data_IF_910720156757
#
_entry.id   IF_910720156757
#
_cell.length_a   1.000
_cell.length_b   1.000
_cell.length_c   1.000
_cell.angle_alpha   90.00
_cell.angle_beta   90.00
_cell.angle_gamma   90.00
#
_symmetry.space_group_name_H-M   'P 1'
#
loop_
_entity.id
_entity.type
_entity.pdbx_description
1 polymer ?
#
# COMPACT_ATOMS: atom_id res chain seq x y z
N UNK A 1 38.74 26.61 25.75
CA UNK A 1 38.81 26.30 24.27
C UNK A 1 38.40 24.83 24.21
N UNK A 2 38.53 23.60 25.16
CA UNK A 2 38.46 22.50 25.01
C UNK A 2 36.93 21.84 25.61
N UNK A 3 36.15 23.02 26.12
CA UNK A 3 34.41 22.33 26.00
C UNK A 3 33.56 22.66 24.68
N UNK A 4 34.22 24.10 24.62
CA UNK A 4 32.95 24.75 23.28
C UNK A 4 33.33 23.31 21.87
N UNK A 5 34.59 22.73 21.49
CA UNK A 5 34.46 22.00 20.32
C UNK A 5 33.94 20.91 20.79
N UNK A 6 33.48 20.07 22.12
CA UNK A 6 32.78 18.88 22.46
C UNK A 6 30.75 19.25 21.99
N UNK A 7 30.80 20.71 22.86
CA UNK A 7 29.52 20.97 22.78
C UNK A 7 28.75 21.41 20.92
N UNK A 8 29.92 21.57 20.01
CA UNK A 8 29.65 21.88 18.58
C UNK A 8 29.78 20.73 17.92
N UNK A 9 30.31 19.48 18.18
CA UNK A 9 30.88 18.19 17.75
C UNK A 9 29.68 17.91 17.98
N UNK A 10 28.73 17.67 19.57
CA UNK A 10 27.17 17.02 19.63
C UNK A 10 25.97 17.18 19.22
N UNK A 11 26.22 18.67 18.73
CA UNK A 11 25.05 19.17 17.88
C UNK A 11 25.24 18.85 16.16
N UNK A 12 26.28 18.96 16.01
CA UNK A 12 26.43 18.63 14.50
C UNK A 12 26.10 17.19 14.43
N UNK A 13 26.25 16.17 15.56
CA UNK A 13 26.24 14.87 15.24
C UNK A 13 24.62 14.27 15.32
N UNK A 14 24.08 15.25 16.36
CA UNK A 14 22.35 14.97 16.59
C UNK A 14 21.95 15.43 15.16
N UNK A 15 22.25 16.64 14.46
CA UNK A 15 21.92 17.19 13.48
C UNK A 15 21.95 16.00 12.03
N UNK A 16 23.28 15.31 11.89
CA UNK A 16 23.51 14.52 10.85
C UNK A 16 22.20 13.09 11.40
N UNK A 17 21.96 12.71 12.76
CA UNK A 17 21.49 11.44 13.02
C UNK A 17 19.68 11.80 12.77
N UNK A 18 19.35 12.85 12.86
CA UNK A 18 17.82 13.16 12.74
C UNK A 18 17.31 13.77 11.44
N UNK A 19 18.91 13.38 10.05
CA UNK A 19 18.60 13.92 8.95
C UNK A 19 18.69 12.19 8.40
N UNK A 20 18.69 11.50 9.44
CA UNK A 20 18.51 9.47 8.72
C UNK A 20 17.19 9.52 9.27
N UNK A 21 16.34 10.09 9.81
CA UNK A 21 15.03 9.96 9.83
C UNK A 21 14.30 9.54 8.55
N UNK A 22 13.89 8.24 8.50
CA UNK A 22 13.81 7.70 6.90
C UNK A 22 12.51 8.22 6.30
N UNK A 23 12.34 9.25 5.36
CA UNK A 23 10.96 9.48 4.79
C UNK A 23 10.13 7.87 4.28
N UNK A 24 9.11 7.52 5.08
CA UNK A 24 9.15 6.41 4.61
C UNK A 24 7.62 6.71 2.65
N UNK A 25 8.54 5.98 2.20
CA UNK A 25 7.76 6.37 0.58
C UNK A 25 6.37 5.80 0.87
N UNK A 26 4.93 6.45 1.26
CA UNK A 26 4.00 5.69 1.13
C UNK A 26 3.80 5.68 -0.30
N UNK A 27 3.75 4.76 -1.10
CA UNK A 27 3.41 3.96 -2.27
C UNK A 27 2.08 3.71 -2.43
N UNK A 28 1.33 4.22 -3.20
CA UNK A 28 -0.18 4.00 -3.61
C UNK A 28 -0.41 2.54 -3.54
N UNK A 29 -1.63 1.65 -2.44
CA UNK A 29 -1.73 0.46 -2.33
C UNK A 29 -2.30 -0.26 -3.82
N UNK A 30 -3.20 0.81 -4.83
CA UNK A 30 -3.75 0.26 -6.08
C UNK A 30 -3.30 1.35 -7.24
N UNK A 31 -3.61 1.24 -7.88
CA UNK A 31 -3.26 1.39 -9.60
C UNK A 31 -4.40 1.12 -10.49
N UNK A 32 -5.01 2.46 -10.92
CA UNK A 32 -5.73 2.19 -12.05
C UNK A 32 -5.74 2.59 -13.20
N UNK A 33 -6.17 2.13 -14.49
CA UNK A 33 -5.17 2.86 -15.80
C UNK A 33 -6.34 2.26 -17.13
N UNK A 34 -6.07 2.92 -17.81
CA UNK A 34 -6.81 3.10 -18.92
C UNK A 34 -6.22 2.56 -20.20
N UNK A 35 -6.39 1.30 -20.25
CA UNK A 35 -5.28 0.33 -21.41
C UNK A 35 -5.96 -0.52 -22.75
N UNK A 36 -5.02 -1.11 -23.66
CA UNK A 36 -6.00 -2.01 -24.61
C UNK A 36 -5.31 -3.71 -24.36
N UNK A 37 -6.01 -4.43 -24.82
CA UNK A 37 -5.49 -5.95 -24.62
C UNK A 37 -4.27 -6.03 -25.25
N UNK A 38 -3.31 -6.32 -24.56
CA UNK A 38 -1.88 -6.68 -25.17
C UNK A 38 -1.42 -8.15 -24.96
N UNK A 39 -1.96 -8.71 -24.11
CA UNK A 39 -1.24 -9.83 -24.37
C UNK A 39 -2.64 -11.53 -24.50
N UNK A 40 -2.48 -12.47 -24.79
CA UNK A 40 -3.08 -13.50 -25.68
C UNK A 40 -4.41 -13.36 -24.62
N UNK A 41 -5.85 -13.18 -25.16
CA UNK A 41 -6.90 -13.16 -24.75
C UNK A 41 -8.43 -12.82 -25.79
N UNK A 42 -9.69 -12.89 -25.61
CA UNK A 42 -10.49 -12.69 -26.20
C UNK A 42 -11.40 -11.49 -26.06
N UNK A 43 -10.78 -10.65 -25.63
CA UNK A 43 -11.37 -9.59 -25.09
C UNK A 43 -11.55 -8.77 -26.17
N UNK A 44 -12.32 -7.20 -26.78
CA UNK A 44 -12.39 -6.65 -27.61
C UNK A 44 -11.22 -5.72 -27.57
N UNK A 45 -10.83 -5.23 -28.43
CA UNK A 45 -9.13 -3.99 -29.09
C UNK A 45 -9.55 -2.74 -29.06
N UNK A 46 -10.26 -2.25 -27.35
CA UNK A 46 -10.46 -0.96 -27.21
C UNK A 46 -10.04 -0.55 -25.97
N UNK A 47 -9.89 0.67 -25.56
CA UNK A 47 -9.76 0.96 -24.00
C UNK A 47 -10.74 0.43 -23.01
N UNK A 48 -9.86 -0.33 -22.05
CA UNK A 48 -10.22 -0.47 -20.92
C UNK A 48 -10.16 0.10 -19.80
N UNK A 49 -10.81 0.23 -18.89
CA UNK A 49 -10.38 1.36 -17.08
C UNK A 49 -10.54 -0.09 -16.32
N UNK A 50 -8.75 -0.83 -15.64
CA UNK A 50 -8.67 -1.35 -14.64
C UNK A 50 -8.01 -1.36 -13.27
N UNK A 51 -8.46 -1.47 -12.79
CA UNK A 51 -7.87 -1.40 -11.07
C UNK A 51 -7.12 -2.50 -10.38
N UNK A 52 -5.87 -2.58 -10.26
CA UNK A 52 -5.10 -3.30 -10.03
C UNK A 52 -4.36 -3.05 -8.58
N UNK A 53 -4.26 -4.08 -7.92
CA UNK A 53 -3.17 -4.09 -6.68
C UNK A 53 -1.81 -3.87 -7.15
N UNK A 54 -1.36 -2.41 -6.35
CA UNK A 54 -0.28 -2.16 -6.79
C UNK A 54 0.96 -2.90 -6.24
N UNK A 55 0.89 -4.05 -6.33
CA UNK A 55 1.47 -5.48 -6.52
C UNK A 55 2.00 -6.20 -7.55
N UNK A 56 3.57 -6.62 -7.68
CA UNK A 56 4.03 -7.12 -8.78
C UNK A 56 3.88 -8.98 -8.10
N UNK A 57 3.47 -9.59 -8.68
CA UNK A 57 3.14 -11.13 -8.39
C UNK A 57 4.94 -11.97 -8.68
N UNK A 58 5.44 -11.35 -9.53
CA UNK A 58 7.09 -12.08 -10.02
C UNK A 58 7.86 -11.72 -9.20
N UNK A 59 7.78 -10.62 -8.42
CA UNK A 59 8.72 -10.71 -7.37
C UNK A 59 8.42 -9.92 -6.49
N UNK A 60 7.24 -9.97 -5.66
CA UNK A 60 6.40 -9.93 -4.54
C UNK A 60 6.58 -8.73 -3.94
N UNK A 61 6.97 -7.11 -5.02
CA UNK A 61 7.43 -6.25 -4.27
C UNK A 61 6.01 -5.43 -4.63
N UNK A 62 5.72 -4.59 -3.45
CA UNK A 62 4.89 -3.78 -3.55
C UNK A 62 5.35 -2.62 -3.39
N UNK A 63 4.05 -2.03 -4.39
CA UNK A 63 4.33 -0.38 -4.37
C UNK A 63 4.92 0.34 -5.38
N UNK A 64 5.50 -1.02 -7.01
CA UNK A 64 5.87 -0.99 -7.66
C UNK A 64 5.86 -0.63 -8.94
N UNK A 65 4.63 -0.77 -9.28
CA UNK A 65 3.42 -0.69 -10.77
C UNK A 65 3.77 0.42 -11.02
N UNK A 66 4.20 0.77 -12.66
CA UNK A 66 4.36 2.18 -12.77
C UNK A 66 3.59 1.82 -14.38
N UNK A 67 2.23 2.72 -14.21
CA UNK A 67 1.88 2.81 -15.66
C UNK A 67 2.42 3.02 -16.94
N UNK A 68 2.62 2.35 -18.06
CA UNK A 68 3.30 2.95 -19.36
C UNK A 68 4.16 3.38 -19.12
N UNK A 69 5.49 3.28 -18.10
CA UNK A 69 7.06 4.14 -18.50
C UNK A 69 7.47 3.64 -19.99
N UNK A 70 7.36 2.62 -20.56
CA UNK A 70 7.53 2.45 -21.86
C UNK A 70 6.98 2.99 -23.18
N UNK A 71 5.80 3.77 -22.69
CA UNK A 71 5.13 4.54 -24.14
C UNK A 71 4.55 3.90 -24.89
N UNK A 72 4.26 2.16 -24.66
CA UNK A 72 3.47 1.49 -25.57
C UNK A 72 2.21 1.94 -25.74
N UNK A 73 1.58 1.37 -27.48
CA UNK A 73 0.65 2.08 -27.68
C UNK A 73 -0.55 1.52 -26.65
N UNK A 74 -0.54 0.46 -26.39
CA UNK A 74 -1.70 -0.20 -25.93
C UNK A 74 -1.64 -0.11 -24.51
N UNK A 75 -0.59 0.65 -23.68
CA UNK A 75 -0.39 0.91 -22.55
C UNK A 75 -0.64 -0.45 -21.57
N UNK A 76 1.11 -0.51 -20.82
CA UNK A 76 1.09 -1.59 -19.76
C UNK A 76 1.58 -1.01 -18.49
N UNK A 77 2.04 -2.36 -17.18
CA UNK A 77 2.14 -2.12 -16.39
C UNK A 77 3.59 -2.78 -16.32
N UNK A 78 4.45 -2.13 -15.88
CA UNK A 78 6.48 -2.26 -15.72
C UNK A 78 6.46 -2.16 -14.37
N UNK A 79 6.83 -3.16 -13.48
CA UNK A 79 6.94 -3.37 -12.10
C UNK A 79 8.69 -2.58 -12.00
N UNK A 80 8.56 -1.33 -11.60
CA UNK A 80 10.17 -1.00 -11.46
C UNK A 80 10.65 -1.41 -10.55
N UNK A 81 11.07 -2.29 -10.14
CA UNK A 81 11.54 -3.17 -9.28
C UNK A 81 11.95 -4.37 -9.60
N UNK A 82 11.69 -5.17 -10.70
CA UNK A 82 12.34 -6.50 -11.51
C UNK A 82 12.03 -6.46 -12.62
N UNK A 83 11.52 -5.20 -13.31
CA UNK A 83 11.52 -5.08 -14.99
C UNK A 83 10.24 -5.96 -15.52
N UNK A 84 9.49 -6.66 -15.04
CA UNK A 84 8.77 -7.44 -15.58
C UNK A 84 7.23 -6.51 -16.00
N UNK A 85 7.10 -6.46 -17.38
CA UNK A 85 5.83 -6.31 -17.82
C UNK A 85 4.47 -6.55 -17.92
N UNK A 86 3.22 -6.59 -17.41
CA UNK A 86 2.44 -6.85 -17.48
C UNK A 86 1.26 -6.19 -18.51
N UNK A 87 -0.03 -7.13 -19.22
CA UNK A 87 -0.38 -6.19 -19.98
C UNK A 87 -1.74 -5.28 -19.02
N UNK A 88 -1.75 -4.49 -19.39
CA UNK A 88 -2.89 -3.36 -18.57
C UNK A 88 -4.27 -3.32 -18.57
N UNK A 89 -4.69 -4.66 -19.42
CA UNK A 89 -6.11 -4.65 -19.06
C UNK A 89 -6.58 -6.54 -18.59
N UNK A 90 -5.66 -7.36 -18.97
CA UNK A 90 -5.86 -8.68 -18.57
C UNK A 90 -4.82 -8.96 -17.17
N UNK A 91 -3.72 -8.22 -16.85
CA UNK A 91 -3.23 -8.91 -16.09
C UNK A 91 -1.72 -9.30 -15.58
N UNK A 92 -2.37 -10.34 -17.25
CA UNK A 92 -0.65 -11.08 -17.54
C UNK A 92 0.56 -10.31 -17.81
N UNK A 93 1.47 -11.39 -17.15
CA UNK A 93 3.38 -11.06 -17.44
C UNK A 93 3.36 -11.32 -19.06
N UNK A 94 4.12 -10.38 -19.72
CA UNK A 94 4.50 -10.04 -21.23
C UNK A 94 5.50 -10.65 -21.09
N UNK A 95 6.39 -11.89 -20.29
CA UNK A 95 7.37 -12.55 -20.78
C UNK A 95 6.97 -12.97 -22.51
N UNK A 96 8.31 -13.68 -23.10
CA UNK A 96 8.45 -13.73 -24.28
C UNK A 96 7.87 -15.97 -24.27
N UNK A 97 8.24 -16.28 -23.38
CA UNK A 97 7.70 -17.68 -23.14
C UNK A 97 6.33 -17.67 -22.64
N UNK A 98 5.25 -17.01 -22.65
CA UNK A 98 4.37 -16.99 -21.82
C UNK A 98 4.21 -16.77 -20.43
N UNK A 99 3.22 -16.03 -19.79
CA UNK A 99 3.11 -15.40 -18.57
C UNK A 99 3.16 -16.11 -17.54
N UNK A 100 4.36 -15.39 -16.80
CA UNK A 100 4.96 -16.18 -15.51
C UNK A 100 3.82 -16.03 -14.31
N UNK A 101 3.70 -14.69 -14.11
CA UNK A 101 2.26 -14.18 -13.13
C UNK A 101 1.01 -13.44 -13.86
N UNK A 102 -0.17 -13.05 -12.95
CA UNK A 102 -0.84 -12.51 -13.11
C UNK A 102 -0.96 -11.39 -12.45
N UNK A 103 -1.54 -10.06 -12.30
CA UNK A 103 -1.83 -8.92 -11.24
C UNK A 103 -3.02 -9.33 -10.69
N UNK A 104 -3.07 -9.13 -9.65
CA UNK A 104 -3.99 -9.00 -8.68
C UNK A 104 -5.41 -7.93 -8.92
N UNK A 105 -6.39 -8.33 -9.90
CA UNK A 105 -7.59 -7.57 -9.57
C UNK A 105 -8.23 -6.97 -8.44
N UNK A 106 -8.08 -5.07 -8.02
CA UNK A 106 -8.36 -4.77 -7.11
C UNK A 106 -10.58 -5.15 -6.80
N UNK A 107 -10.63 -5.73 -5.90
CA UNK A 107 -11.87 -5.65 -5.44
C UNK A 107 -12.22 -4.58 -4.66
N UNK A 108 -12.60 -4.05 -4.62
CA UNK A 108 -13.75 -2.76 -4.03
C UNK A 108 -13.88 -3.22 -2.36
N UNK A 109 -13.56 -3.58 -1.62
CA UNK A 109 -14.80 -4.39 -0.29
C UNK A 109 -15.74 -3.07 -0.38
N UNK A 110 -16.82 -3.43 -0.73
CA UNK A 110 -18.17 -2.89 -0.52
C UNK A 110 -18.20 -2.48 0.86
N UNK A 111 -17.72 -1.53 1.40
CA UNK A 111 -18.84 -0.98 2.51
C UNK A 111 -20.29 -1.13 2.56
N UNK A 112 -20.62 -2.51 3.39
CA UNK A 112 -22.24 -2.36 3.57
C UNK A 112 -22.22 -1.70 4.32
N UNK A 113 -23.16 -0.72 3.39
CA UNK A 113 -23.94 0.75 4.53
C UNK A 113 -24.75 0.06 5.18
N UNK A 114 -24.41 0.14 6.41
CA UNK A 114 -25.39 -0.17 7.54
C UNK A 114 -26.38 1.21 7.85
N UNK A 115 -27.21 0.21 6.48
CA UNK A 115 -28.70 1.11 6.83
C UNK A 115 -29.12 1.14 8.30
N UNK A 116 -29.40 1.99 9.26
CA UNK A 116 -29.43 2.39 10.39
C UNK A 116 -30.38 1.38 11.51
N UNK A 117 -29.59 0.35 11.57
CA UNK A 117 -30.44 -0.39 12.94
C UNK A 117 -29.10 -0.53 13.87
N UNK A 118 -29.57 0.38 15.51
CA UNK A 118 -29.16 0.38 16.72
C UNK A 118 -28.79 -1.17 17.07
N UNK A 119 -27.29 -1.39 16.76
CA UNK A 119 -26.64 -2.45 17.09
C UNK A 119 -24.72 -2.61 17.46
N UNK A 120 -24.52 -1.57 18.66
CA UNK A 120 -23.05 -1.40 18.93
C UNK A 120 -22.63 -2.62 19.17
N UNK A 121 -21.59 -3.17 18.53
CA UNK A 121 -20.85 -4.55 18.52
C UNK A 121 -20.85 -4.80 20.01
N UNK A 122 -20.95 -6.31 20.41
CA UNK A 122 -20.88 -6.87 21.28
C UNK A 122 -19.63 -6.78 21.71
N UNK A 123 -18.09 -6.88 21.22
CA UNK A 123 -16.88 -6.86 21.33
C UNK A 123 -16.49 -5.82 22.03
N UNK A 124 -16.88 -4.54 21.81
CA UNK A 124 -16.73 -3.39 22.81
C UNK A 124 -17.56 -3.05 24.00
N UNK A 125 -18.35 -4.05 24.14
CA UNK A 125 -18.74 -3.68 25.78
C UNK A 125 -18.22 -4.80 26.99
N UNK A 126 -16.95 -5.34 26.62
CA UNK A 126 -15.65 -6.15 27.07
C UNK A 126 -15.03 -5.22 27.50
N UNK A 127 -14.48 -4.68 27.04
CA UNK A 127 -13.33 -3.58 27.57
C UNK A 127 -13.78 -2.51 27.75
N UNK A 128 -14.78 -2.02 27.65
CA UNK A 128 -15.31 -0.86 28.67
C UNK A 128 -15.40 -1.25 30.12
N UNK A 129 -16.00 -2.32 30.52
CA UNK A 129 -16.01 -2.89 31.52
C UNK A 129 -14.90 -2.98 32.22
N UNK A 130 -13.60 -3.48 31.42
CA UNK A 130 -12.15 -3.51 32.35
C UNK A 130 -11.59 -2.38 32.47
N UNK A 131 -12.10 -1.32 32.01
CA UNK A 131 -11.38 0.25 32.29
C UNK A 131 -12.21 0.59 33.45
N UNK A 132 -13.59 0.65 33.28
CA UNK A 132 -14.24 0.93 34.69
C UNK A 132 -14.17 -0.08 35.58
N UNK A 133 -13.89 -0.83 36.37
CA UNK A 133 -13.23 -1.75 37.56
C UNK A 133 -12.01 -1.04 37.74
N UNK A 134 -10.73 -1.14 37.31
CA UNK A 134 -9.38 -0.47 37.41
C UNK A 134 -10.02 1.33 37.88
N UNK A 135 -10.78 2.05 37.28
CA UNK A 135 -10.67 3.39 38.05
C UNK A 135 -11.19 3.07 39.35
N UNK A 136 -12.59 2.33 39.86
CA UNK A 136 -13.53 2.12 40.50
C UNK A 136 -12.28 1.79 42.03
N UNK A 137 -11.38 1.38 42.14
CA UNK A 137 -10.73 0.77 42.74
C UNK A 137 -9.56 1.41 43.82
N UNK A 138 -8.97 2.32 42.79
CA UNK A 138 -8.18 3.09 43.21
C UNK A 138 -8.83 4.59 43.61
N UNK A 139 -9.87 4.65 43.49
CA UNK A 139 -10.90 5.99 44.48
C UNK A 139 -10.79 5.41 46.14
N UNK A 140 -10.74 4.13 46.78
CA UNK A 140 -10.52 3.88 47.54
C UNK A 140 -9.86 3.75 48.68
N UNK A 141 -8.58 3.78 48.06
CA UNK A 141 -7.29 3.59 48.76
C UNK A 141 -6.51 4.80 49.16
N UNK A 142 -7.14 6.16 49.36
CA UNK A 142 -6.75 7.27 49.55
C UNK A 142 -7.76 7.88 50.10
N UNK A 143 -8.20 7.23 50.93
CA UNK A 143 -8.74 8.57 52.35
C UNK A 143 -7.82 7.59 54.10
#
# INVERSE_FOLDING_TARGET
>A
MKNISKKLFLGITLIFIMSMISISVVSASTITVIAKPSASNNLPYKDHTKTWENYCPLCHSHGTLVFNPKKTYEGELTCSNCGADYCGVTGKDKSFHGSRAELIPFKEIKKQTTENIDSTPSFLKSSANYLQLTIGTISNIIL
#
